data_IF_686248380875
#
_entry.id   IF_686248380875
#
_cell.length_a   1.000
_cell.length_b   1.000
_cell.length_c   1.000
_cell.angle_alpha   90.00
_cell.angle_beta   90.00
_cell.angle_gamma   90.00
#
_symmetry.space_group_name_H-M   'P 1'
#
loop_
_entity.id
_entity.type
_entity.pdbx_description
1 polymer ?
#
# COMPACT_ATOMS: atom_id res chain seq x y z
N UNK A 1 50.09 -18.26 -37.76
CA UNK A 1 51.10 -17.04 -38.21
C UNK A 1 49.68 -16.02 -39.20
N UNK A 2 48.49 -15.81 -39.48
CA UNK A 2 47.85 -15.61 -40.42
C UNK A 2 47.29 -14.54 -40.34
N UNK A 3 46.98 -14.35 -38.89
CA UNK A 3 45.97 -12.98 -38.11
C UNK A 3 46.64 -11.77 -37.93
N UNK A 4 48.28 -11.71 -37.78
CA UNK A 4 48.04 -11.02 -37.24
C UNK A 4 48.89 -10.05 -38.41
N UNK A 5 49.53 -10.24 -39.47
CA UNK A 5 49.18 -9.63 -41.33
C UNK A 5 47.76 -9.07 -41.45
N UNK A 6 46.79 -9.69 -41.11
CA UNK A 6 45.09 -8.70 -41.65
C UNK A 6 45.15 -7.57 -40.67
N UNK A 7 45.61 -7.38 -39.54
CA UNK A 7 45.19 -6.54 -38.73
C UNK A 7 46.31 -6.08 -38.95
N UNK A 8 47.35 -5.66 -39.18
CA UNK A 8 48.72 -4.75 -39.56
C UNK A 8 47.60 -3.85 -40.84
N UNK A 9 47.72 -4.67 -42.08
CA UNK A 9 47.43 -4.35 -43.34
C UNK A 9 45.42 -3.29 -42.97
N UNK A 10 45.14 -3.41 -42.58
CA UNK A 10 43.60 -2.68 -42.00
C UNK A 10 43.94 -1.26 -41.15
N UNK A 11 45.19 -1.85 -39.87
CA UNK A 11 45.65 -0.32 -39.48
C UNK A 11 46.51 0.42 -40.32
N UNK A 12 47.33 0.04 -41.25
CA UNK A 12 48.06 0.64 -41.94
C UNK A 12 47.00 1.44 -43.14
N UNK A 13 46.09 0.57 -43.56
CA UNK A 13 44.89 1.73 -44.52
C UNK A 13 44.18 2.69 -43.59
N UNK A 14 43.85 2.33 -42.19
CA UNK A 14 43.00 3.72 -41.58
C UNK A 14 44.36 4.74 -41.24
N UNK A 15 45.55 4.17 -41.20
CA UNK A 15 46.22 5.42 -40.81
C UNK A 15 46.80 5.81 -42.00
N UNK A 16 46.88 5.67 -43.28
CA UNK A 16 46.73 6.28 -44.71
C UNK A 16 45.25 6.93 -44.66
N UNK A 17 44.22 6.62 -44.72
CA UNK A 17 43.16 7.41 -44.79
C UNK A 17 42.71 8.62 -44.19
N UNK A 18 43.21 8.03 -42.37
CA UNK A 18 42.94 9.37 -41.79
C UNK A 18 44.43 10.71 -42.38
N UNK A 19 45.33 10.32 -42.54
CA UNK A 19 46.77 11.10 -42.95
C UNK A 19 46.22 11.77 -44.28
N UNK A 20 44.92 11.69 -44.82
CA UNK A 20 44.10 12.91 -46.01
C UNK A 20 43.67 13.93 -44.99
N UNK A 21 43.28 13.77 -44.16
CA UNK A 21 42.48 15.12 -43.48
C UNK A 21 42.91 16.08 -42.90
N UNK A 22 43.02 17.00 -42.53
CA UNK A 22 43.50 18.14 -41.19
C UNK A 22 43.68 17.43 -40.25
N UNK A 23 45.05 18.06 -39.62
CA UNK A 23 45.32 17.31 -38.32
C UNK A 23 43.96 17.55 -37.17
N UNK A 24 43.72 18.93 -37.30
CA UNK A 24 41.87 19.66 -36.39
C UNK A 24 40.80 18.25 -36.56
N UNK A 25 40.64 18.31 -37.68
CA UNK A 25 39.54 17.63 -38.41
C UNK A 25 39.45 16.04 -37.49
N UNK A 26 40.55 15.26 -37.55
CA UNK A 26 41.14 13.65 -36.62
C UNK A 26 40.80 13.84 -34.99
N UNK A 27 41.18 15.18 -34.38
CA UNK A 27 41.13 15.15 -32.93
C UNK A 27 39.16 15.71 -33.02
N UNK A 28 38.81 16.47 -33.35
CA UNK A 28 37.69 17.40 -33.83
C UNK A 28 36.74 15.92 -33.80
N UNK A 29 36.78 14.99 -34.79
CA UNK A 29 36.29 14.29 -34.85
C UNK A 29 36.23 12.95 -33.67
N UNK A 30 37.46 12.45 -33.62
CA UNK A 30 37.38 12.02 -32.09
C UNK A 30 36.43 12.02 -30.88
N UNK A 31 36.79 13.56 -30.55
CA UNK A 31 36.35 14.20 -29.30
C UNK A 31 34.89 13.80 -29.33
N UNK A 32 34.48 14.31 -30.70
CA UNK A 32 33.19 14.58 -30.93
C UNK A 32 32.33 13.18 -30.92
N UNK A 33 32.70 12.13 -31.59
CA UNK A 33 32.79 10.37 -31.11
C UNK A 33 32.15 10.08 -29.84
N UNK A 34 33.64 10.63 -28.37
CA UNK A 34 33.34 10.42 -27.71
C UNK A 34 32.81 11.49 -26.63
N UNK A 35 31.97 12.38 -27.04
CA UNK A 35 31.28 13.47 -26.33
C UNK A 35 29.76 13.22 -27.07
N UNK A 36 29.31 12.07 -27.76
CA UNK A 36 28.39 11.62 -28.13
C UNK A 36 27.74 10.17 -27.44
N UNK A 37 28.65 9.79 -27.54
CA UNK A 37 29.16 8.45 -26.17
C UNK A 37 28.64 8.82 -25.12
N UNK A 38 29.71 9.45 -24.88
CA UNK A 38 29.34 10.49 -22.86
C UNK A 38 27.36 10.69 -22.93
N UNK A 39 26.92 11.63 -24.02
CA UNK A 39 26.41 12.06 -24.04
C UNK A 39 25.05 11.16 -24.16
N UNK A 40 24.73 9.55 -24.45
CA UNK A 40 24.17 9.22 -24.95
C UNK A 40 24.06 8.05 -23.57
N UNK A 41 24.91 7.54 -22.41
CA UNK A 41 24.97 7.09 -21.45
C UNK A 41 24.75 7.72 -20.42
N UNK A 42 24.99 9.15 -20.46
CA UNK A 42 24.52 10.01 -19.37
C UNK A 42 22.65 10.34 -19.59
N UNK A 43 22.55 10.46 -20.82
CA UNK A 43 21.09 10.53 -21.31
C UNK A 43 20.25 9.23 -20.91
N UNK A 44 20.51 7.96 -21.19
CA UNK A 44 19.97 7.05 -20.80
C UNK A 44 19.96 6.83 -19.45
N UNK A 45 21.13 7.32 -18.65
CA UNK A 45 20.73 7.22 -16.99
C UNK A 45 19.90 7.75 -16.34
N UNK A 46 19.81 9.07 -16.90
CA UNK A 46 18.92 10.24 -16.65
C UNK A 46 17.45 10.06 -16.66
N UNK A 47 17.21 9.50 -17.52
CA UNK A 47 15.96 9.25 -18.34
C UNK A 47 15.65 7.66 -17.46
N UNK A 48 16.57 6.59 -17.51
CA UNK A 48 15.96 5.28 -16.35
C UNK A 48 15.92 6.25 -14.97
N UNK A 49 16.66 6.61 -14.40
CA UNK A 49 16.44 7.67 -12.94
C UNK A 49 15.19 8.12 -12.94
N UNK A 50 14.46 8.86 -13.63
CA UNK A 50 13.33 9.25 -13.49
C UNK A 50 12.05 8.66 -13.92
N UNK A 51 12.36 7.50 -14.54
CA UNK A 51 11.40 6.11 -14.65
C UNK A 51 11.36 5.44 -13.51
N UNK A 52 12.68 5.11 -13.06
CA UNK A 52 12.87 4.58 -11.84
C UNK A 52 11.63 5.35 -10.26
N UNK A 53 11.94 6.49 -10.12
CA UNK A 53 11.42 7.33 -9.39
C UNK A 53 10.20 7.20 -9.42
N UNK A 54 9.63 7.66 -10.44
CA UNK A 54 8.24 7.60 -10.55
C UNK A 54 7.29 6.11 -10.39
N UNK A 55 7.99 5.09 -10.81
CA UNK A 55 7.43 3.51 -10.19
C UNK A 55 7.83 3.49 -8.56
N UNK A 56 9.00 4.32 -7.85
CA UNK A 56 8.52 3.93 -6.41
C UNK A 56 7.99 4.54 -5.81
N UNK A 57 7.51 5.77 -6.59
CA UNK A 57 6.17 6.76 -5.92
C UNK A 57 4.96 5.64 -5.98
N UNK A 58 4.72 5.09 -7.14
CA UNK A 58 3.59 3.92 -7.52
C UNK A 58 3.81 2.94 -7.00
N UNK A 59 5.00 1.86 -6.11
CA UNK A 59 5.48 0.75 -5.10
C UNK A 59 5.02 1.62 -3.73
N UNK A 60 5.21 2.80 -3.41
CA UNK A 60 4.71 3.81 -2.40
C UNK A 60 3.10 3.68 -2.04
N UNK A 61 2.31 4.03 -3.04
CA UNK A 61 1.33 3.90 -2.55
C UNK A 61 0.79 3.07 -3.26
N UNK A 62 0.89 1.78 -3.52
CA UNK A 62 0.30 0.80 -3.82
C UNK A 62 0.44 -0.15 -2.15
N UNK A 63 1.93 0.06 -1.95
CA UNK A 63 2.57 -0.40 -0.23
C UNK A 63 1.41 0.00 0.82
N UNK A 64 1.53 1.38 0.83
CA UNK A 64 0.55 2.21 2.23
C UNK A 64 -0.78 1.57 1.91
N UNK A 65 -1.46 1.48 0.36
CA UNK A 65 -2.80 1.00 0.25
C UNK A 65 -3.37 -0.19 0.66
N UNK A 66 -2.61 -1.41 0.48
CA UNK A 66 -2.24 -2.87 1.38
C UNK A 66 -2.64 -2.72 2.84
N UNK A 67 -1.73 -1.51 3.78
CA UNK A 67 -1.53 -1.86 4.84
C UNK A 67 -2.87 -1.18 5.28
N UNK A 68 -3.22 -0.29 4.42
CA UNK A 68 -4.95 1.04 4.88
C UNK A 68 -5.65 0.12 4.84
N UNK A 69 -5.76 -1.36 3.51
CA UNK A 69 -6.94 -2.32 3.65
C UNK A 69 -6.82 -3.20 4.55
N UNK A 70 -5.67 -3.71 5.46
CA UNK A 70 -5.29 -4.59 6.37
C UNK A 70 -5.92 -4.02 7.40
N UNK A 71 -5.74 -2.71 8.09
CA UNK A 71 -6.43 -1.83 8.94
C UNK A 71 -7.42 -1.57 9.04
N UNK A 72 -7.94 -1.35 7.95
CA UNK A 72 -9.30 -1.69 7.51
C UNK A 72 -10.15 -3.10 7.70
N UNK A 73 -9.98 -3.69 7.53
CA UNK A 73 -10.68 -5.30 7.85
C UNK A 73 -10.23 -5.48 9.54
N UNK A 74 -9.22 -5.04 10.09
CA UNK A 74 -9.16 -5.07 11.67
C UNK A 74 -9.73 -3.82 12.06
N UNK A 75 -10.54 -3.09 11.67
CA UNK A 75 -11.49 -2.07 12.28
C UNK A 75 -12.42 -2.89 12.09
N UNK A 76 -13.07 -3.52 11.31
CA UNK A 76 -14.15 -4.18 10.68
C UNK A 76 -14.55 -5.48 11.97
N UNK A 77 -13.58 -6.26 12.01
CA UNK A 77 -13.68 -6.50 13.18
C UNK A 77 -13.55 -6.50 14.65
N UNK A 78 -13.08 -5.40 14.76
CA UNK A 78 -13.36 -4.42 16.21
C UNK A 78 -14.93 -4.48 16.00
N UNK A 79 -15.44 -3.46 15.46
CA UNK A 79 -16.55 -2.81 15.08
C UNK A 79 -17.62 -4.07 15.31
N UNK A 80 -17.32 -5.21 14.73
CA UNK A 80 -17.96 -5.90 14.99
C UNK A 80 -18.55 -6.84 16.12
N UNK A 81 -17.25 -7.20 16.96
CA UNK A 81 -17.10 -7.45 18.48
C UNK A 81 -17.67 -6.37 19.54
N UNK A 82 -17.62 -4.87 18.72
CA UNK A 82 -18.59 -4.07 19.90
C UNK A 82 -19.38 -3.80 19.68
N UNK A 83 -20.52 -4.03 18.34
CA UNK A 83 -21.87 -4.43 18.31
C UNK A 83 -22.49 -5.69 18.82
N UNK A 84 -21.59 -6.73 18.94
CA UNK A 84 -22.06 -8.15 19.27
C UNK A 84 -22.14 -7.79 21.11
N UNK A 85 -21.37 -7.37 21.38
CA UNK A 85 -21.16 -6.71 22.88
C UNK A 85 -22.00 -6.13 23.50
N UNK A 86 -22.55 -5.03 22.76
CA UNK A 86 -23.49 -4.13 22.75
C UNK A 86 -24.99 -4.67 22.78
N UNK A 87 -25.04 -6.07 21.71
CA UNK A 87 -26.17 -6.48 21.51
C UNK A 87 -26.44 -7.37 23.23
N UNK A 88 -25.80 -8.05 23.71
CA UNK A 88 -25.85 -9.00 24.44
C UNK A 88 -25.74 -8.37 25.55
N UNK A 89 -24.76 -7.11 26.08
CA UNK A 89 -25.01 -6.68 27.68
C UNK A 89 -25.27 -5.49 27.41
N UNK A 90 -25.91 -4.49 26.53
CA UNK A 90 -26.33 -3.41 26.49
C UNK A 90 -25.74 -2.08 27.11
N UNK A 91 -24.31 -2.48 27.00
CA UNK A 91 -23.14 -1.70 27.30
C UNK A 91 -22.98 -0.88 26.47
N UNK A 92 -23.82 0.72 27.06
CA UNK A 92 -23.69 2.15 25.65
C UNK A 92 -21.94 2.01 25.34
N UNK A 93 -21.05 1.61 26.22
CA UNK A 93 -19.50 2.45 25.77
C UNK A 93 -19.69 1.39 24.29
N UNK A 94 -20.02 0.01 24.39
CA UNK A 94 -19.64 -0.67 23.47
C UNK A 94 -20.21 -0.08 21.82
N UNK A 95 -21.59 0.60 22.23
CA UNK A 95 -22.34 0.70 21.37
C UNK A 95 -21.59 2.50 20.51
N UNK A 96 -21.00 3.06 21.54
CA UNK A 96 -20.00 4.43 21.09
C UNK A 96 -19.22 3.78 20.62
N UNK A 97 -18.49 2.99 20.83
CA UNK A 97 -16.55 2.68 20.39
C UNK A 97 -17.31 2.05 18.78
N UNK A 98 -18.21 1.29 18.84
CA UNK A 98 -19.14 0.62 17.59
C UNK A 98 -19.05 1.97 16.20
N UNK A 99 -19.46 3.00 16.93
CA UNK A 99 -20.52 4.04 16.26
C UNK A 99 -19.21 4.83 15.63
N UNK A 100 -17.55 5.05 16.64
CA UNK A 100 -16.71 5.93 16.55
C UNK A 100 -15.69 4.89 15.19
N UNK A 101 -15.30 3.99 15.66
CA UNK A 101 -14.81 2.64 14.25
C UNK A 101 -15.74 2.82 13.04
N UNK A 102 -17.34 2.98 12.70
CA UNK A 102 -18.27 3.08 11.95
C UNK A 102 -17.45 4.68 10.82
N UNK A 103 -17.51 5.58 11.84
CA UNK A 103 -16.76 6.89 10.99
C UNK A 103 -15.86 6.64 10.60
N UNK A 104 -14.42 6.46 11.32
CA UNK A 104 -13.05 6.07 11.30
C UNK A 104 -13.53 5.54 9.99
N UNK A 105 -13.39 4.30 9.87
CA UNK A 105 -13.68 3.20 8.91
C UNK A 105 -14.22 4.13 7.51
N UNK A 106 -14.94 4.66 7.42
CA UNK A 106 -15.59 5.71 6.26
C UNK A 106 -14.48 6.20 5.77
N UNK A 107 -14.20 6.89 6.86
CA UNK A 107 -13.06 8.20 6.23
C UNK A 107 -11.73 7.52 5.62
N UNK A 108 -11.23 6.34 6.42
CA UNK A 108 -10.24 5.64 5.86
C UNK A 108 -10.77 4.83 4.27
N UNK A 109 -11.70 4.32 4.25
CA UNK A 109 -11.95 3.90 3.12
C UNK A 109 -12.28 5.03 1.76
N UNK A 110 -12.79 6.08 2.29
CA UNK A 110 -12.89 7.46 1.23
C UNK A 110 -11.72 8.18 0.86
N UNK A 111 -10.54 7.86 2.06
CA UNK A 111 -8.89 8.13 1.58
C UNK A 111 -8.79 6.93 0.21
N UNK A 112 -8.66 5.81 0.87
CA UNK A 112 -8.30 4.64 0.23
C UNK A 112 -9.06 4.89 -0.92
N UNK A 113 -9.59 5.08 -1.38
CA UNK A 113 -10.99 5.10 -2.79
C UNK A 113 -10.11 6.81 -3.66
N UNK A 114 -9.82 7.48 -3.52
CA UNK A 114 -8.83 8.55 -3.99
C UNK A 114 -7.56 8.51 -4.17
N UNK A 115 -7.04 7.81 -3.16
CA UNK A 115 -5.75 7.01 -4.41
C UNK A 115 -5.91 6.19 -4.68
N UNK A 116 -6.91 5.11 -4.97
CA UNK A 116 -6.70 4.37 -5.68
C UNK A 116 -6.89 4.74 -7.49
N UNK A 117 -5.72 4.42 -7.90
CA UNK A 117 -5.34 4.73 -9.41
C UNK A 117 -5.96 3.24 -9.97
N UNK A 118 -5.75 2.08 -9.89
CA UNK A 118 -6.46 0.95 -10.32
C UNK A 118 -8.28 1.25 -10.58
N UNK A 119 -8.32 0.46 -11.35
CA UNK A 119 -9.75 0.70 -11.58
C UNK A 119 -10.77 -0.59 -10.99
N UNK A 120 -10.10 -1.50 -11.18
CA UNK A 120 -10.51 -2.61 -10.39
C UNK A 120 -10.16 -2.81 -9.04
N UNK A 121 -9.15 -1.93 -8.41
CA UNK A 121 -9.24 -1.84 -6.94
C UNK A 121 -9.75 -0.92 -6.51
N UNK A 122 -10.12 0.19 -6.92
CA UNK A 122 -11.25 1.39 -6.88
C UNK A 122 -12.60 0.73 -6.77
N UNK A 123 -12.78 0.08 -7.71
CA UNK A 123 -14.68 -0.78 -7.66
C UNK A 123 -14.71 -1.61 -6.47
N UNK A 124 -13.32 -2.74 -6.20
CA UNK A 124 -13.51 -3.33 -4.91
C UNK A 124 -13.64 -2.17 -3.59
N UNK A 125 -12.91 -1.25 -3.10
CA UNK A 125 -13.14 -0.32 -2.21
C UNK A 125 -14.60 0.55 -2.63
N UNK A 126 -14.82 0.92 -3.56
CA UNK A 126 -16.31 1.70 -3.55
C UNK A 126 -17.42 -0.01 -3.39
N UNK A 127 -17.05 -0.79 -3.41
CA UNK A 127 -18.04 -1.98 -2.92
C UNK A 127 -17.92 -2.19 -1.42
N UNK A 128 -16.89 -2.09 -0.62
CA UNK A 128 -16.39 -2.34 0.66
C UNK A 128 -17.16 -0.78 1.26
N UNK A 129 -17.06 0.31 0.80
CA UNK A 129 -18.02 1.11 0.83
C UNK A 129 -19.32 1.15 1.62
N UNK A 130 -20.26 0.64 0.27
CA UNK A 130 -21.62 0.58 0.90
C UNK A 130 -21.47 -0.81 1.43
N UNK A 131 -20.96 -1.82 1.30
CA UNK A 131 -21.20 -2.49 2.83
C UNK A 131 -20.91 -2.15 3.75
N UNK A 132 -20.16 -1.39 4.10
CA UNK A 132 -19.89 -0.45 5.55
C UNK A 132 -20.93 0.48 5.64
N UNK A 133 -21.67 1.19 5.26
CA UNK A 133 -23.06 1.93 4.60
C UNK A 133 -24.29 1.54 5.31
N UNK A 134 -24.53 -0.12 4.54
CA UNK A 134 -25.52 -1.37 4.88
C UNK A 134 -24.97 -1.93 6.28
N UNK A 135 -24.02 -1.84 6.84
CA UNK A 135 -23.97 -2.40 8.09
C UNK A 135 -24.10 -1.31 9.06
N UNK A 136 -23.75 -0.30 8.65
CA UNK A 136 -24.29 1.35 9.67
C UNK A 136 -25.79 0.98 9.76
N UNK A 137 -26.52 1.16 8.66
CA UNK A 137 -27.82 1.59 8.52
C UNK A 137 -28.75 0.10 9.33
N UNK A 138 -28.14 -1.18 9.05
CA UNK A 138 -28.17 -2.15 9.89
C UNK A 138 -28.27 -1.72 11.41
N UNK A 139 -27.19 -1.48 11.69
CA UNK A 139 -26.86 -1.31 13.08
C UNK A 139 -27.79 -0.31 13.57
N UNK A 140 -28.18 0.83 13.29
CA UNK A 140 -29.31 1.68 13.38
C UNK A 140 -30.33 1.33 13.60
N UNK A 141 -30.98 0.71 12.55
CA UNK A 141 -31.78 -0.27 13.03
C UNK A 141 -32.34 -1.57 14.32
N UNK A 142 -31.08 -1.59 14.25
CA UNK A 142 -31.16 -2.76 15.51
C UNK A 142 -31.08 -2.21 16.82
N UNK A 143 -30.71 -1.31 17.36
CA UNK A 143 -30.51 -0.46 18.37
C UNK A 143 -31.85 -0.03 19.34
N UNK A 144 -32.55 0.64 18.57
CA UNK A 144 -33.83 0.79 18.57
C UNK A 144 -34.80 -0.74 19.15
N UNK A 145 -34.52 -1.62 18.70
CA UNK A 145 -35.45 -3.00 19.08
C UNK A 145 -34.59 -3.37 20.47
N UNK A 146 -32.96 -3.54 20.58
CA UNK A 146 -32.41 -3.84 21.81
C UNK A 146 -32.75 -3.36 22.56
N UNK A 147 -32.69 -1.71 22.80
CA UNK A 147 -33.50 -0.72 23.78
C UNK A 147 -35.24 -0.99 24.12
N UNK A 148 -35.49 -1.91 23.38
CA UNK A 148 -36.78 -1.71 23.61
C UNK A 148 -37.04 -3.28 23.80
N UNK A 149 -36.60 -4.28 23.47
CA UNK A 149 -36.38 -5.19 24.43
C UNK A 149 -36.09 -5.28 25.72
N UNK A 150 -34.89 -4.18 25.91
CA UNK A 150 -34.43 -4.39 27.38
C UNK A 150 -35.75 -3.62 28.52
N UNK A 151 -36.77 -2.67 27.59
CA UNK A 151 -37.43 -1.31 28.38
C UNK A 151 -38.50 -2.94 28.79
N UNK A 152 -39.27 -3.74 27.95
CA UNK A 152 -39.64 -4.83 27.50
C UNK A 152 -39.81 -6.00 28.69
N UNK A 153 -38.73 -6.19 29.18
CA UNK A 153 -37.85 -7.12 30.21
C UNK A 153 -37.85 -6.41 31.41
N UNK A 154 -37.28 -5.55 31.24
CA UNK A 154 -37.07 -4.40 32.88
C UNK A 154 -38.25 -3.78 33.52
N UNK A 155 -39.15 -3.29 32.52
CA UNK A 155 -40.45 -2.46 33.18
C UNK A 155 -41.59 -2.91 32.77
N UNK A 156 -41.35 -4.22 31.99
CA UNK A 156 -42.67 -4.88 31.57
C UNK A 156 -42.80 -6.40 32.68
N UNK A 157 -42.09 -7.33 31.90
CA UNK A 157 -41.92 -9.05 32.48
C UNK A 157 -41.59 -8.98 33.74
N UNK A 158 -40.32 -8.24 34.51
CA UNK A 158 -39.93 -8.52 35.37
C UNK A 158 -40.87 -8.30 36.98
N UNK A 159 -41.24 -6.69 36.69
CA UNK A 159 -42.02 -6.23 37.50
C UNK A 159 -43.52 -6.86 37.77
N UNK A 160 -43.90 -7.40 36.88
CA UNK A 160 -45.58 -7.84 36.18
C UNK A 160 -45.36 -8.85 36.80
N UNK A 161 -44.29 -10.29 36.33
CA UNK A 161 -44.13 -11.37 37.04
C UNK A 161 -43.71 -11.28 38.42
N UNK A 162 -43.21 -10.32 39.19
CA UNK A 162 -42.72 -10.58 40.37
C UNK A 162 -44.65 -10.32 41.24
N UNK A 163 -45.27 -9.39 40.65
CA UNK A 163 -46.40 -8.65 41.27
C UNK A 163 -47.69 -10.00 41.31
N UNK A 164 -47.76 -10.85 40.51
CA UNK A 164 -48.47 -11.78 39.80
C UNK A 164 -48.33 -13.48 40.52
N UNK A 165 -46.98 -13.10 41.12
CA UNK A 165 -46.46 -14.27 41.74
C UNK A 165 -46.79 -13.90 43.36
N UNK A 166 -46.66 -12.63 44.20
CA UNK A 166 -46.79 -11.55 45.24
C UNK A 166 -48.22 -12.07 45.14
N UNK A 167 -49.40 -11.74 44.46
CA UNK A 167 -51.05 -11.86 44.64
C UNK A 167 -51.48 -13.40 45.00
N UNK A 168 -50.20 -14.16 44.49
CA UNK A 168 -50.75 -15.68 44.95
C UNK A 168 -50.08 -16.31 45.72
N UNK A 169 -49.29 -16.02 46.15
CA UNK A 169 -48.26 -16.34 47.64
C UNK A 169 -49.29 -15.73 48.53
N UNK A 170 -50.20 -14.28 48.37
CA UNK A 170 -50.88 -14.01 49.54
C UNK A 170 -52.23 -14.45 49.67
N UNK A 171 -52.83 -15.11 48.19
CA UNK A 171 -53.50 -16.24 48.54
C UNK A 171 -53.89 -17.68 49.05
N UNK A 172 -52.63 -18.30 49.12
CA UNK A 172 -51.64 -19.26 49.44
C UNK A 172 -52.07 -18.88 50.73
N UNK A 173 -51.73 -17.84 51.24
CA UNK A 173 -51.39 -17.32 52.98
C UNK A 173 -52.66 -16.94 53.11
N UNK A 174 -53.35 -16.51 53.00
CA UNK A 174 -54.74 -16.49 53.88
C UNK A 174 -55.70 -17.55 53.41
N UNK A 175 -55.37 -18.35 52.38
CA UNK A 175 -56.10 -19.53 52.45
C UNK A 175 -55.94 -20.66 53.58
N UNK A 176 -54.66 -20.92 53.50
CA UNK A 176 -54.03 -21.57 54.75
C UNK A 176 -54.44 -21.47 56.14
N UNK A 177 -54.67 -19.85 56.28
CA UNK A 177 -54.59 -19.20 57.50
C UNK A 177 -56.48 -19.34 57.95
N UNK A 178 -57.22 -19.40 56.56
CA UNK A 178 -58.68 -19.56 57.17
C UNK A 178 -58.76 -21.27 56.75
N UNK A 179 -58.03 -21.78 56.79
CA UNK A 179 -57.96 -23.44 56.64
C UNK A 179 -58.56 -23.99 55.56
N UNK A 180 -59.27 -22.76 54.28
CA UNK A 180 -59.10 -23.36 52.81
C UNK A 180 -57.97 -23.67 51.93
N UNK A 181 -57.43 -25.40 52.59
CA UNK A 181 -56.17 -25.98 51.52
C UNK A 181 -56.24 -26.18 50.40
N UNK A 182 -57.53 -26.46 49.86
CA UNK A 182 -58.27 -26.55 48.28
C UNK A 182 -57.64 -25.42 47.91
N UNK A 183 -58.19 -24.00 48.29
CA UNK A 183 -57.54 -22.88 47.37
C UNK A 183 -56.18 -22.41 47.58
N UNK A 184 -55.75 -22.79 48.61
CA UNK A 184 -54.00 -22.81 48.63
C UNK A 184 -53.23 -23.93 48.10
N UNK A 185 -53.69 -25.28 47.66
CA UNK A 185 -53.59 -25.96 46.24
C UNK A 185 -53.52 -25.41 44.56
N UNK A 186 -54.46 -25.17 44.81
CA UNK A 186 -54.77 -24.49 43.38
C UNK A 186 -54.07 -23.44 43.15
N UNK A 187 -53.78 -22.48 44.10
CA UNK A 187 -53.03 -20.86 44.05
C UNK A 187 -51.65 -21.53 43.99
N UNK A 188 -51.06 -22.50 45.05
CA UNK A 188 -49.85 -22.66 44.51
C UNK A 188 -49.45 -23.64 42.96
N UNK A 189 -50.43 -24.35 42.59
CA UNK A 189 -50.31 -25.39 41.39
C UNK A 189 -50.46 -24.00 40.01
N UNK A 190 -51.06 -22.84 40.67
CA UNK A 190 -51.06 -21.63 39.50
C UNK A 190 -49.31 -20.66 39.63
N UNK A 191 -49.39 -20.75 40.82
CA UNK A 191 -47.95 -20.30 40.98
C UNK A 191 -46.69 -21.07 40.42
N UNK A 192 -46.61 -22.52 40.98
CA UNK A 192 -45.84 -23.08 39.90
C UNK A 192 -45.89 -23.01 38.45
N UNK A 193 -46.89 -23.15 37.42
CA UNK A 193 -46.88 -23.11 36.68
C UNK A 193 -46.57 -21.59 35.71
N UNK A 194 -46.83 -20.02 36.47
CA UNK A 194 -46.26 -18.86 36.54
C UNK A 194 -44.70 -18.85 36.38
N UNK A 195 -44.28 -19.49 37.61
CA UNK A 195 -42.52 -19.70 37.37
C UNK A 195 -41.98 -20.56 36.17
N UNK A 196 -42.68 -21.56 35.80
CA UNK A 196 -42.24 -22.45 34.76
C UNK A 196 -42.52 -21.04 33.64
N UNK A 197 -43.28 -20.51 33.41
CA UNK A 197 -43.13 -19.55 31.82
C UNK A 197 -42.56 -18.99 32.54
N UNK A 198 -42.00 -17.94 33.56
CA UNK A 198 -40.97 -16.97 33.62
C UNK A 198 -39.67 -17.36 33.22
N UNK A 199 -39.39 -19.16 33.68
CA UNK A 199 -38.32 -19.21 33.19
C UNK A 199 -37.70 -19.96 32.20
N UNK A 200 -39.24 -20.14 31.17
CA UNK A 200 -38.91 -21.14 29.71
C UNK A 200 -38.95 -19.18 29.38
N UNK A 201 -39.64 -18.09 29.98
CA UNK A 201 -38.83 -16.71 29.10
C UNK A 201 -37.68 -16.53 29.54
N UNK A 202 -36.98 -16.74 29.94
CA UNK A 202 -35.51 -16.30 30.31
C UNK A 202 -34.74 -17.30 29.71
N UNK A 203 -34.99 -18.72 29.08
CA UNK A 203 -34.38 -19.59 28.83
C UNK A 203 -34.53 -19.14 27.14
N UNK A 204 -35.62 -18.76 26.39
CA UNK A 204 -35.89 -17.47 25.37
C UNK A 204 -35.10 -16.69 25.27
N UNK A 205 -34.77 -15.67 26.52
CA UNK A 205 -33.75 -14.59 26.42
C UNK A 205 -31.97 -15.33 26.22
N UNK A 206 -32.06 -15.95 26.78
CA UNK A 206 -30.43 -16.17 26.55
C UNK A 206 -30.08 -17.63 25.67
N UNK A 207 -30.97 -18.23 24.85
CA UNK A 207 -30.95 -18.83 23.50
C UNK A 207 -32.64 -18.97 22.95
N UNK A 208 -32.72 -18.14 22.27
CA UNK A 208 -33.79 -17.36 21.15
C UNK A 208 -33.83 -18.72 20.48
N UNK A 209 -35.40 -19.50 20.31
CA UNK A 209 -35.75 -20.35 19.37
C UNK A 209 -37.14 -20.27 19.42
N UNK A 210 -37.91 -21.14 18.56
CA UNK A 210 -39.44 -21.34 18.53
C UNK A 210 -39.92 -22.37 19.31
N UNK A 211 -38.91 -23.07 19.73
CA UNK A 211 -39.05 -24.20 20.50
C UNK A 211 -39.35 -23.27 22.36
N UNK A 212 -38.45 -22.64 22.34
CA UNK A 212 -38.47 -22.14 24.00
C UNK A 212 -39.97 -21.16 23.85
N UNK A 213 -39.76 -20.39 23.13
CA UNK A 213 -41.28 -19.33 22.33
C UNK A 213 -42.53 -20.11 22.94
N UNK A 214 -42.70 -21.45 22.28
CA UNK A 214 -43.45 -22.35 22.21
C UNK A 214 -43.75 -23.01 23.55
N UNK A 215 -42.42 -23.22 24.28
CA UNK A 215 -42.51 -23.79 25.99
C UNK A 215 -43.48 -22.84 26.78
N UNK A 216 -42.71 -21.36 26.48
CA UNK A 216 -43.17 -19.96 26.91
C UNK A 216 -44.60 -20.51 27.34
N UNK A 217 -45.46 -20.14 26.09
CA UNK A 217 -47.20 -20.16 25.20
C UNK A 217 -47.69 -21.21 25.99
N UNK A 218 -47.28 -22.51 25.92
CA UNK A 218 -47.94 -24.04 26.89
C UNK A 218 -48.07 -23.30 28.49
N UNK A 219 -46.93 -22.81 29.10
CA UNK A 219 -46.83 -22.76 30.26
C UNK A 219 -48.06 -21.25 31.05
N UNK A 220 -47.95 -20.41 30.48
CA UNK A 220 -48.68 -19.54 30.65
C UNK A 220 -50.53 -20.20 30.47
N UNK A 221 -50.68 -20.60 29.10
CA UNK A 221 -52.24 -21.54 29.17
C UNK A 221 -52.14 -22.61 29.75
N UNK A 222 -51.33 -23.03 30.59
CA UNK A 222 -51.38 -23.86 32.10
C UNK A 222 -51.77 -23.25 33.30
N UNK A 223 -50.78 -21.80 33.25
CA UNK A 223 -51.25 -20.66 34.29
C UNK A 223 -52.56 -20.23 34.04
N UNK A 224 -53.38 -20.22 32.91
CA UNK A 224 -54.52 -18.88 32.94
C UNK A 224 -55.21 -20.49 33.23
N UNK A 225 -55.29 -21.72 33.01
CA UNK A 225 -56.28 -22.41 33.40
C UNK A 225 -55.93 -22.84 34.37
N UNK A 226 -55.15 -22.81 35.48
CA UNK A 226 -54.86 -23.36 36.94
C UNK A 226 -55.64 -22.17 37.42
N UNK A 227 -55.37 -20.60 37.33
CA UNK A 227 -56.29 -19.14 37.86
C UNK A 227 -57.16 -19.19 37.26
N UNK A 228 -57.93 -19.56 36.07
CA UNK A 228 -59.53 -19.98 36.13
C UNK A 228 -60.11 -20.98 36.79
N UNK A 229 -59.54 -22.53 36.97
CA UNK A 229 -59.93 -23.22 38.05
C UNK A 229 -60.33 -22.61 39.85
N UNK A 230 -59.15 -21.97 39.98
CA UNK A 230 -58.76 -21.31 41.38
C UNK A 230 -60.24 -20.32 41.51
N UNK A 231 -60.10 -19.78 40.17
CA UNK A 231 -61.62 -18.13 40.35
C UNK A 231 -62.96 -19.38 40.57
N UNK A 232 -62.91 -20.05 40.28
CA UNK A 232 -64.24 -20.79 39.80
C UNK A 232 -64.95 -21.16 41.40
N UNK A 233 -63.59 -21.37 42.47
CA UNK A 233 -63.37 -21.85 43.68
C UNK A 233 -63.67 -21.30 44.59
N UNK A 234 -62.70 -20.16 44.67
CA UNK A 234 -62.74 -19.34 45.95
C UNK A 234 -64.19 -17.97 46.19
N UNK A 235 -64.47 -17.86 47.11
CA UNK A 235 -65.58 -17.35 47.48
C UNK A 235 -64.84 -16.23 48.57
N UNK A 236 -63.67 -15.73 48.99
CA UNK A 236 -63.44 -14.33 49.54
C UNK A 236 -63.16 -13.36 48.39
N UNK A 237 -63.58 -12.74 48.32
CA UNK A 237 -64.01 -11.33 47.96
C UNK A 237 -62.33 -10.95 47.24
N UNK A 238 -61.45 -10.82 47.93
CA UNK A 238 -60.35 -10.36 47.72
C UNK A 238 -59.25 -11.56 47.31
N UNK A 239 -59.39 -12.68 47.58
CA UNK A 239 -58.64 -13.61 46.91
C UNK A 239 -58.80 -13.21 45.30
N UNK A 240 -60.57 -13.28 45.28
CA UNK A 240 -61.16 -13.53 43.61
C UNK A 240 -60.71 -12.05 42.76
N UNK A 241 -60.16 -10.67 43.75
CA UNK A 241 -59.66 -9.72 43.24
C UNK A 241 -58.16 -9.56 42.96
N UNK A 242 -57.71 -10.54 43.97
CA UNK A 242 -55.99 -10.94 43.51
C UNK A 242 -55.69 -12.08 42.20
N UNK A 243 -56.80 -13.22 42.19
CA UNK A 243 -56.43 -13.98 40.94
C UNK A 243 -57.00 -13.87 40.16
N UNK A 244 -57.87 -12.40 39.94
CA UNK A 244 -57.91 -11.81 38.41
C UNK A 244 -56.57 -10.69 38.21
N UNK A 245 -56.59 -10.28 39.10
CA UNK A 245 -55.07 -9.89 39.41
C UNK A 245 -54.13 -9.91 38.40
N UNK A 246 -53.69 -11.52 38.81
CA UNK A 246 -53.02 -12.02 38.28
C UNK A 246 -52.90 -12.64 36.98
N UNK A 247 -53.95 -12.97 36.82
CA UNK A 247 -54.50 -13.48 35.55
C UNK A 247 -54.15 -12.00 34.64
N UNK A 248 -54.91 -11.09 34.88
CA UNK A 248 -54.74 -9.73 34.02
C UNK A 248 -52.97 -9.66 33.96
N UNK A 249 -52.48 -9.98 34.91
CA UNK A 249 -50.64 -9.28 34.68
C UNK A 249 -49.86 -10.83 33.54
N UNK A 250 -50.47 -11.48 33.69
CA UNK A 250 -49.85 -12.98 33.11
C UNK A 250 -49.96 -12.73 31.55
N UNK A 251 -51.70 -11.92 31.31
CA UNK A 251 -51.90 -11.62 29.79
C UNK A 251 -50.46 -10.38 29.58
N UNK A 252 -50.53 -9.61 30.19
CA UNK A 252 -49.72 -8.39 30.13
C UNK A 252 -48.15 -9.23 29.66
N UNK A 253 -47.63 -9.97 30.57
CA UNK A 253 -46.63 -10.20 30.30
C UNK A 253 -46.48 -11.21 29.56
N UNK A 254 -47.41 -11.79 28.59
CA UNK A 254 -47.40 -12.71 27.57
C UNK A 254 -47.63 -11.61 26.20
N UNK A 255 -48.33 -10.12 26.34
CA UNK A 255 -47.97 -9.33 25.03
C UNK A 255 -46.49 -8.71 25.31
N UNK A 256 -46.09 -8.33 26.47
CA UNK A 256 -44.54 -7.97 26.40
C UNK A 256 -43.64 -9.26 25.90
N UNK A 257 -43.89 -10.37 26.30
CA UNK A 257 -43.13 -11.51 25.70
C UNK A 257 -43.20 -11.29 23.90
N UNK A 258 -44.08 -11.55 23.79
CA UNK A 258 -44.66 -11.33 22.19
C UNK A 258 -43.52 -10.23 21.19
N UNK A 259 -43.69 -9.19 22.44
CA UNK A 259 -43.22 -8.09 21.26
C UNK A 259 -41.60 -8.38 21.69
N UNK A 260 -41.19 -8.80 22.92
CA UNK A 260 -39.18 -8.77 22.84
C UNK A 260 -39.00 -10.47 22.06
N UNK A 261 -40.11 -11.19 21.76
CA UNK A 261 -39.89 -12.43 20.86
C UNK A 261 -39.23 -11.87 19.76
N UNK A 262 -40.80 -10.89 18.74
CA UNK A 262 -40.64 -9.99 17.47
C UNK A 262 -38.83 -9.72 17.58
N UNK A 263 -38.63 -8.42 18.14
CA UNK A 263 -37.46 -7.56 18.73
C UNK A 263 -36.48 -8.42 18.63
N UNK A 264 -35.78 -9.72 19.08
CA UNK A 264 -35.04 -10.99 19.38
C UNK A 264 -35.11 -11.53 17.93
N UNK A 265 -36.16 -11.73 17.10
CA UNK A 265 -36.05 -12.16 16.02
C UNK A 265 -35.22 -11.40 14.70
N UNK A 266 -36.26 -9.85 14.68
CA UNK A 266 -35.72 -9.16 13.70
C UNK A 266 -33.78 -9.11 14.44
N UNK A 267 -33.63 -9.08 15.68
CA UNK A 267 -32.08 -8.69 15.58
C UNK A 267 -31.24 -9.85 15.38
N UNK A 268 -31.63 -11.01 15.45
CA UNK A 268 -31.14 -12.52 15.11
C UNK A 268 -30.93 -11.99 13.73
N UNK A 269 -31.98 -11.63 12.96
CA UNK A 269 -31.74 -11.68 11.48
C UNK A 269 -30.88 -10.95 10.92
N UNK A 270 -31.04 -9.68 11.44
CA UNK A 270 -29.87 -8.21 11.41
C UNK A 270 -28.77 -8.81 11.37
N UNK A 271 -28.13 -9.78 12.98
CA UNK A 271 -26.50 -9.42 12.90
C UNK A 271 -25.93 -11.06 11.82
N UNK A 272 -27.08 -11.95 12.40
CA UNK A 272 -26.51 -13.47 12.21
C UNK A 272 -26.68 -13.42 10.54
N UNK A 273 -27.56 -12.58 10.29
CA UNK A 273 -28.32 -12.85 8.39
C UNK A 273 -27.57 -11.99 7.86
N UNK A 274 -27.90 -10.77 7.62
CA UNK A 274 -27.84 -9.61 7.03
C UNK A 274 -26.07 -8.80 7.22
N UNK A 275 -25.88 -8.52 8.44
CA UNK A 275 -25.03 -7.91 8.55
C UNK A 275 -23.31 -8.91 8.66
N UNK A 276 -23.73 -10.11 8.69
CA UNK A 276 -22.76 -10.92 8.97
C UNK A 276 -22.35 -11.15 7.49
N UNK A 277 -23.51 -11.29 6.50
CA UNK A 277 -23.59 -11.69 4.99
C UNK A 277 -22.45 -10.55 4.30
N UNK A 278 -23.09 -8.85 4.86
CA UNK A 278 -22.24 -7.81 4.81
C UNK A 278 -20.96 -8.11 4.81
N UNK A 279 -20.41 -8.42 5.77
CA UNK A 279 -19.11 -8.52 6.68
C UNK A 279 -18.18 -9.49 5.89
N UNK A 280 -19.10 -10.68 5.65
CA UNK A 280 -18.24 -11.53 4.91
C UNK A 280 -17.61 -11.62 3.60
N UNK A 281 -18.45 -11.02 2.93
CA UNK A 281 -18.56 -10.01 1.68
C UNK A 281 -17.26 -8.82 1.70
N UNK A 282 -17.27 -8.07 2.77
CA UNK A 282 -16.52 -7.24 3.05
C UNK A 282 -15.36 -8.14 2.71
N UNK A 283 -15.26 -8.61 3.97
CA UNK A 283 -13.64 -9.70 3.81
C UNK A 283 -13.16 -10.06 2.95
N UNK A 284 -14.22 -10.81 2.20
CA UNK A 284 -13.59 -11.59 0.62
C UNK A 284 -12.90 -10.48 -0.16
N UNK A 285 -13.53 -9.12 0.14
CA UNK A 285 -13.27 -7.75 -0.96
C UNK A 285 -12.28 -7.74 -0.67
N UNK A 286 -11.45 -7.69 0.56
CA UNK A 286 -10.59 -6.67 1.16
C UNK A 286 -9.17 -7.43 0.73
N UNK A 287 -9.76 -9.17 1.02
CA UNK A 287 -8.59 -10.58 1.04
C UNK A 287 -8.66 -10.00 -0.52
N UNK A 288 -8.94 -10.29 -1.85
CA UNK A 288 -8.74 -10.01 -2.94
C UNK A 288 -8.07 -8.36 -3.35
N UNK A 289 -8.42 -7.78 -2.96
CA UNK A 289 -7.47 -6.38 -3.19
C UNK A 289 -6.68 -6.15 -2.59
N UNK A 290 -6.14 -7.02 -1.42
CA UNK A 290 -4.62 -7.24 -0.95
C UNK A 290 -4.03 -8.01 -2.06
N UNK A 291 -4.41 -9.02 -2.16
CA UNK A 291 -4.01 -10.13 -3.31
C UNK A 291 -3.25 -9.37 -4.62
N UNK A 292 -4.35 -8.39 -4.73
CA UNK A 292 -4.47 -7.64 -6.50
C UNK A 292 -2.98 -6.82 -6.29
N UNK A 293 -3.35 -6.08 -4.71
CA UNK A 293 -1.87 -4.75 -4.59
C UNK A 293 -0.60 -5.84 -4.02
N UNK A 294 -0.53 -6.90 -3.65
CA UNK A 294 0.33 -7.52 -3.75
C UNK A 294 0.96 -8.28 -5.46
N UNK A 295 0.13 -8.38 -6.39
CA UNK A 295 0.54 -8.94 -7.54
C UNK A 295 1.11 -8.05 -8.32
N UNK A 296 0.35 -6.93 -7.95
CA UNK A 296 0.60 -4.92 -8.46
C UNK A 296 2.64 -4.83 -8.02
N UNK A 297 2.71 -5.18 -7.05
CA UNK A 297 3.62 -4.76 -6.65
C UNK A 297 5.21 -5.62 -7.34
N UNK A 298 4.52 -7.00 -7.04
CA UNK A 298 5.80 -8.17 -7.62
C UNK A 298 6.18 -7.81 -9.26
N UNK A 299 5.21 -7.79 -9.86
CA UNK A 299 4.96 -6.99 -11.15
C UNK A 299 5.87 -5.55 -11.35
N UNK A 300 5.36 -4.55 -10.95
CA UNK A 300 6.41 -3.38 -10.53
C UNK A 300 7.87 -3.63 -10.14
N UNK A 301 8.09 -4.45 -9.22
CA UNK A 301 9.38 -4.72 -8.78
C UNK A 301 10.31 -5.82 -9.96
N UNK A 302 9.55 -6.49 -10.74
CA UNK A 302 10.30 -7.50 -11.32
C UNK A 302 10.30 -6.36 -12.90
N UNK A 303 9.66 -5.41 -13.12
CA UNK A 303 9.91 -4.77 -14.29
C UNK A 303 10.90 -3.81 -14.43
N UNK A 304 10.80 -3.01 -12.66
CA UNK A 304 12.28 -2.10 -12.76
C UNK A 304 13.48 -3.25 -12.56
N UNK A 305 13.46 -4.27 -12.02
CA UNK A 305 14.73 -5.30 -11.69
C UNK A 305 15.37 -5.21 -13.37
N UNK A 306 14.34 -5.77 -14.13
CA UNK A 306 14.56 -6.06 -15.95
C UNK A 306 14.64 -4.32 -16.11
N UNK A 307 14.68 -3.07 -16.37
CA UNK A 307 14.87 -2.39 -16.54
C UNK A 307 16.29 -1.76 -16.39
N UNK A 308 16.68 -1.61 -15.45
CA UNK A 308 17.78 -1.60 -14.18
C UNK A 308 19.20 -2.55 -14.94
N UNK A 309 18.68 -3.96 -15.02
CA UNK A 309 19.80 -4.57 -15.85
C UNK A 309 19.84 -4.63 -17.31
N UNK A 310 18.59 -3.85 -18.16
CA UNK A 310 19.01 -3.51 -19.53
C UNK A 310 19.67 -2.22 -19.77
N UNK A 311 19.57 -0.84 -18.65
CA UNK A 311 20.38 0.01 -18.75
C UNK A 311 22.09 0.02 -18.32
N UNK A 312 21.71 -0.97 -17.15
CA UNK A 312 23.13 -1.51 -17.01
C UNK A 312 24.28 -1.97 -18.29
N UNK A 313 23.27 -2.76 -19.03
CA UNK A 313 23.62 -3.84 -20.30
C UNK A 313 23.63 -2.73 -21.16
N UNK A 314 23.32 -2.02 -21.61
CA UNK A 314 23.38 -0.73 -22.46
C UNK A 314 24.85 -0.08 -22.29
N UNK A 315 24.69 0.43 -20.84
CA UNK A 315 25.70 1.56 -20.21
C UNK A 315 27.17 0.32 -20.54
N UNK A 316 27.37 -0.51 -20.25
CA UNK A 316 28.61 -1.33 -19.95
C UNK A 316 28.94 -1.26 -21.73
N UNK A 317 28.10 -1.73 -22.72
CA UNK A 317 27.95 -1.61 -23.88
C UNK A 317 28.82 -0.17 -24.80
N UNK A 318 28.42 0.56 -23.88
CA UNK A 318 28.54 1.84 -24.51
C UNK A 318 29.91 2.56 -23.54
N UNK A 319 30.17 2.10 -22.68
CA UNK A 319 31.37 2.12 -22.08
C UNK A 319 32.86 1.63 -22.58
N UNK A 320 32.44 0.20 -22.90
CA UNK A 320 33.49 -0.69 -24.01
C UNK A 320 33.90 0.05 -25.21
N UNK A 321 32.68 0.53 -26.04
CA UNK A 321 32.70 1.11 -26.95
C UNK A 321 33.45 2.57 -26.44
N UNK A 322 32.87 3.07 -26.01
CA UNK A 322 34.06 4.85 -25.76
C UNK A 322 35.26 4.39 -25.46
N UNK A 323 35.93 3.24 -24.64
CA UNK A 323 36.94 3.14 -24.09
C UNK A 323 38.05 2.64 -25.17
N UNK A 324 37.48 1.67 -25.84
CA UNK A 324 38.13 1.04 -27.38
C UNK A 324 37.80 2.22 -28.12
N UNK A 325 37.15 3.02 -28.41
CA UNK A 325 37.80 4.22 -29.15
C UNK A 325 38.60 5.13 -29.00
N UNK A 326 38.28 5.22 -27.32
CA UNK A 326 39.50 6.51 -26.82
C UNK A 326 41.07 5.43 -26.64
N UNK A 327 41.21 4.84 -26.90
CA UNK A 327 42.52 4.19 -27.04
C UNK A 327 42.95 3.94 -28.73
N UNK A 328 42.01 3.61 -29.51
CA UNK A 328 41.92 3.56 -30.94
C UNK A 328 42.48 5.02 -31.21
N UNK A 329 41.80 5.71 -31.12
CA UNK A 329 42.12 7.83 -31.08
C UNK A 329 43.32 8.05 -30.52
N UNK A 330 43.76 7.94 -29.21
CA UNK A 330 44.78 7.97 -28.52
C UNK A 330 46.01 7.22 -29.72
N UNK A 331 45.92 6.22 -30.05
CA UNK A 331 46.86 6.05 -30.90
C UNK A 331 47.04 5.97 -31.97
N UNK A 332 45.40 6.52 -32.92
CA UNK A 332 45.91 7.48 -34.23
C UNK A 332 46.39 8.44 -34.08
N UNK A 333 46.36 9.26 -33.08
CA UNK A 333 46.50 10.74 -33.09
C UNK A 333 48.07 10.34 -32.39
N UNK A 334 48.92 9.62 -31.60
CA UNK A 334 49.77 9.43 -31.18
C UNK A 334 50.75 9.03 -32.48
N UNK A 335 50.54 8.00 -33.15
CA UNK A 335 51.45 7.90 -34.05
C UNK A 335 51.28 8.97 -35.17
N UNK A 336 49.79 9.56 -36.01
CA UNK A 336 49.54 10.08 -37.01
C UNK A 336 50.25 11.75 -37.23
N UNK A 337 50.08 12.45 -35.67
CA UNK A 337 50.47 13.57 -35.25
C UNK A 337 51.80 13.41 -34.05
N UNK A 338 51.69 13.06 -32.90
CA UNK A 338 53.12 13.06 -31.78
C UNK A 338 54.12 12.60 -32.32
N UNK A 339 53.99 11.60 -33.43
CA UNK A 339 55.43 11.12 -33.69
C UNK A 339 56.25 11.96 -34.92
N UNK A 340 55.16 11.87 -35.89
CA UNK A 340 55.87 13.38 -37.01
C UNK A 340 56.44 14.19 -36.30
N UNK A 341 55.40 15.12 -35.82
CA UNK A 341 55.94 16.48 -35.16
C UNK A 341 57.12 15.99 -33.81
N UNK A 342 57.33 14.85 -33.28
CA UNK A 342 58.58 14.87 -32.88
C UNK A 342 59.57 14.56 -33.44
N UNK A 343 59.41 13.57 -34.62
CA UNK A 343 60.47 13.68 -35.36
C UNK A 343 60.71 14.90 -36.42
N UNK A 344 59.95 16.02 -36.82
CA UNK A 344 60.10 17.35 -37.26
C UNK A 344 61.08 18.69 -36.32
N UNK A 345 60.76 18.08 -34.89
CA UNK A 345 61.14 19.10 -33.79
C UNK A 345 63.12 18.72 -33.84
N UNK A 346 63.17 16.73 -34.03
CA UNK A 346 64.55 16.55 -33.79
C UNK A 346 65.40 16.63 -35.07
N UNK A 347 64.75 16.92 -36.26
CA UNK A 347 65.42 17.69 -37.44
C UNK A 347 65.56 19.05 -37.65
N UNK A 348 64.92 19.61 -37.14
CA UNK A 348 65.50 20.95 -36.83
C UNK A 348 66.47 21.53 -35.65
N UNK A 349 66.24 20.71 -34.93
CA UNK A 349 67.26 20.83 -33.50
C UNK A 349 69.00 20.26 -34.26
N UNK A 350 68.76 19.56 -35.12
CA UNK A 350 69.86 18.80 -36.13
C UNK A 350 70.23 20.08 -37.07
N UNK A 351 69.17 20.80 -37.73
CA UNK A 351 69.48 21.39 -38.66
C UNK A 351 70.10 23.18 -37.95
N UNK A 352 69.52 23.28 -37.12
CA UNK A 352 70.33 24.41 -35.96
C UNK A 352 71.31 23.94 -34.81
N UNK A 353 71.81 22.51 -34.96
CA UNK A 353 73.34 22.15 -34.85
C UNK A 353 74.19 22.08 -35.76
N UNK A 354 73.85 22.46 -37.12
CA UNK A 354 74.67 22.26 -38.48
C UNK A 354 74.61 21.53 -39.50
N UNK A 355 73.86 20.11 -38.77
CA UNK A 355 73.27 18.86 -39.69
C UNK A 355 72.58 19.51 -40.71
N UNK A 356 73.46 19.82 -41.85
CA UNK A 356 72.65 20.09 -43.27
C UNK A 356 72.30 18.56 -43.72
N UNK A 357 72.66 17.38 -43.66
CA UNK A 357 72.37 16.00 -43.91
C UNK A 357 71.41 16.06 -43.99
N UNK A 358 70.85 15.98 -42.44
CA UNK A 358 69.28 15.57 -41.70
C UNK A 358 68.34 15.45 -42.83
N UNK A 359 67.24 14.01 -42.67
CA UNK A 359 66.31 14.82 -43.74
C UNK A 359 65.12 14.54 -43.25
N UNK A 360 64.79 15.72 -43.93
CA UNK A 360 63.34 16.26 -43.42
C UNK A 360 61.85 15.13 -42.90
N UNK A 361 61.52 14.72 -42.50
CA UNK A 361 60.60 14.04 -42.13
C UNK A 361 59.18 14.30 -42.40
N UNK A 362 58.15 13.45 -42.55
CA UNK A 362 56.72 13.71 -43.24
C UNK A 362 56.76 14.68 -44.33
N UNK A 363 57.14 14.71 -45.17
CA UNK A 363 57.60 15.41 -46.78
C UNK A 363 56.55 14.46 -47.89
N UNK A 364 56.03 15.63 -48.01
CA UNK A 364 54.22 14.45 -49.14
C UNK A 364 53.34 14.58 -48.11
N UNK A 365 53.45 14.68 -46.92
CA UNK A 365 52.35 15.06 -46.22
C UNK A 365 51.13 15.96 -46.77
N UNK A 366 49.86 15.90 -46.77
CA UNK A 366 48.40 16.57 -47.48
C UNK A 366 47.98 17.55 -46.05
N UNK A 367 48.33 17.33 -44.71
CA UNK A 367 48.26 18.19 -43.85
C UNK A 367 48.76 19.41 -42.86
N UNK A 368 48.90 19.85 -42.09
CA UNK A 368 49.19 20.60 -41.21
C UNK A 368 51.09 20.24 -41.05
N UNK A 369 51.06 18.82 -40.96
CA UNK A 369 52.61 18.48 -40.76
C UNK A 369 53.44 18.65 -41.92
N UNK A 370 52.68 18.32 -43.28
CA UNK A 370 53.46 18.45 -44.21
C UNK A 370 53.52 19.48 -44.87
N UNK A 371 53.06 20.98 -44.40
CA UNK A 371 53.24 22.37 -44.68
C UNK A 371 54.25 22.44 -43.96
N UNK A 372 54.43 22.28 -42.61
CA UNK A 372 55.58 22.20 -41.70
C UNK A 372 56.94 21.63 -42.52
N UNK A 373 56.57 20.33 -42.74
CA UNK A 373 57.78 19.84 -43.36
C UNK A 373 58.06 20.38 -44.79
N UNK A 374 57.20 21.00 -45.48
CA UNK A 374 57.60 22.05 -46.76
C UNK A 374 58.41 23.24 -46.30
N UNK A 375 58.14 23.53 -44.89
CA UNK A 375 58.92 24.96 -45.03
C UNK A 375 59.96 25.15 -44.16
N UNK A 376 60.37 23.64 -43.79
CA UNK A 376 61.46 23.15 -42.92
C UNK A 376 62.49 23.05 -44.24
N UNK A 377 61.97 22.31 -45.30
CA UNK A 377 62.93 21.88 -46.00
C UNK A 377 63.74 23.15 -47.03
N UNK A 378 62.35 24.08 -47.29
CA UNK A 378 63.09 25.39 -47.91
C UNK A 378 63.87 26.26 -46.77
N UNK A 379 63.87 26.05 -45.76
CA UNK A 379 64.68 26.28 -44.56
C UNK A 379 66.27 26.23 -44.45
N UNK A 380 65.95 24.36 -44.80
CA UNK A 380 67.29 23.88 -45.32
C UNK A 380 68.17 23.78 -46.49
N UNK A 381 67.03 24.30 -47.51
CA UNK A 381 67.43 24.58 -48.86
C UNK A 381 68.29 25.56 -48.29
N UNK A 382 67.82 26.90 -48.22
CA UNK A 382 68.44 28.30 -47.98
C UNK A 382 69.26 28.03 -47.32
N UNK A 383 70.23 27.37 -45.58
CA UNK A 383 70.77 27.08 -45.65
C UNK A 383 72.40 26.83 -46.14
N UNK A 384 71.72 25.72 -47.24
CA UNK A 384 72.85 24.99 -48.07
C UNK A 384 73.34 26.15 -48.88
N UNK A 385 72.20 27.08 -49.46
CA UNK A 385 72.79 27.38 -50.48
C UNK A 385 73.34 28.93 -50.56
N UNK A 386 73.20 29.66 -49.46
CA UNK A 386 73.56 31.30 -48.83
C UNK A 386 74.63 31.38 -47.76
N UNK A 387 75.47 32.26 -48.44
CA UNK A 387 76.64 32.92 -47.48
C UNK A 387 76.19 33.19 -46.63
N UNK A 388 76.70 32.90 -45.05
CA UNK A 388 76.48 33.17 -43.95
C UNK A 388 75.23 33.21 -43.25
N UNK A 389 75.13 31.50 -42.74
CA UNK A 389 74.41 31.57 -41.99
C UNK A 389 75.18 31.41 -40.35
N UNK A 390 75.01 32.43 -38.97
CA UNK A 390 75.80 31.68 -37.87
C UNK A 390 74.55 31.17 -36.67
N UNK A 391 74.61 30.31 -35.82
CA UNK A 391 73.53 29.53 -35.02
C UNK A 391 74.19 30.86 -33.37
N UNK A 392 73.20 31.22 -32.79
CA UNK A 392 72.90 32.27 -31.90
C UNK A 392 73.30 31.03 -30.93
N UNK A 393 73.90 31.06 -29.65
CA UNK A 393 74.41 30.32 -28.46
C UNK A 393 73.65 31.47 -27.80
N UNK A 394 72.36 31.05 -26.91
CA UNK A 394 71.68 31.27 -25.72
C UNK A 394 73.48 31.14 -24.63
N UNK A 395 73.63 32.09 -23.30
CA UNK A 395 74.50 31.91 -22.73
C UNK A 395 73.56 31.10 -21.21
N UNK A 396 74.13 30.33 -20.93
CA UNK A 396 74.48 29.47 -19.61
C UNK A 396 74.40 30.53 -18.38
N UNK A 397 73.37 30.59 -17.48
CA UNK A 397 73.47 31.88 -16.06
C UNK A 397 72.55 31.37 -15.47
N UNK A 398 72.45 31.09 -14.19
CA UNK A 398 72.02 30.90 -12.85
C UNK A 398 70.17 31.73 -12.91
N UNK A 399 69.08 31.43 -12.09
CA UNK A 399 68.06 31.97 -12.41
C UNK A 399 68.21 32.95 -10.73
N UNK A 400 67.39 34.66 -11.50
CA UNK A 400 67.30 35.20 -10.76
C UNK A 400 65.77 35.26 -10.16
N UNK A 401 64.92 34.63 -9.17
CA UNK A 401 64.19 35.34 -8.45
C UNK A 401 63.32 36.42 -8.49
N UNK A 402 62.21 36.39 -8.60
CA UNK A 402 61.24 37.59 -8.49
C UNK A 402 59.90 37.21 -8.27
N UNK A 403 59.72 37.41 -6.62
CA UNK A 403 59.12 37.68 -5.39
C UNK A 403 56.93 37.52 -6.34
N UNK A 404 56.41 37.18 -5.93
CA UNK A 404 54.86 36.90 -5.86
C UNK A 404 53.91 38.56 -6.39
N UNK A 405 52.73 38.18 -6.91
CA UNK A 405 52.09 39.25 -6.85
C UNK A 405 51.04 39.06 -5.68
N UNK A 406 50.77 40.05 -5.04
CA UNK A 406 49.60 40.21 -4.24
C UNK A 406 48.16 40.09 -4.91
N UNK A 407 47.24 39.51 -4.33
CA UNK A 407 46.31 39.42 -4.40
C UNK A 407 45.73 40.81 -4.14
N UNK A 408 44.82 42.03 -4.57
CA UNK A 408 43.78 42.81 -3.82
C UNK A 408 42.39 42.24 -3.77
N UNK A 409 42.06 41.99 -2.58
CA UNK A 409 40.72 42.02 -2.18
C UNK A 409 39.51 43.25 -2.57
#
# INVERSE_FOLDING_TARGET
MSRDTAIRGVLMTIIGFCGRFKVVTRIAAAFTLLLVLLGLIGGSGLLTLSTTERRFDDYAVISNNALRIERISASIFDMRRNVITYIHTGNPQASAQARRIQTDLADTVAEAIREARDPARRANLERMRTLIDGYRANYERLVPLRERRGQLVDQGMNPIGQKAREDLSEIVRTAMADGDMEAAALAGIAQEALMLARLEANRFLAAPGEETADRFRDRVAQFEQGVGTLLARLRNPERQREAKEALDLAKRYQASFDEVRTAVFEVDRLVNGVMSQEAGEFTDLASRTVDQQSEARAALLAETERDMDRTMQVSIVFLVAATVIGVLAAWIVGRSIVQPVTAMTRAMERLAAGDLTVAIPAQGHRDEIGDMAAAVQVFKDNATSGPGWRPNRRPSGPPRRSAPRRWRR
#
